data_IF_831387358349
#
_entry.id   IF_831387358349
#
_cell.length_a   1.000
_cell.length_b   1.000
_cell.length_c   1.000
_cell.angle_alpha   90.00
_cell.angle_beta   90.00
_cell.angle_gamma   90.00
#
_symmetry.space_group_name_H-M   'P 1'
#
loop_
_entity.id
_entity.type
_entity.pdbx_description
1 polymer ?
#
# COMPACT_ATOMS: atom_id res chain seq x y z
N UNK A 1 -29.11 -21.09 9.56
CA UNK A 1 -27.31 -20.21 10.08
C UNK A 1 -26.78 -20.30 8.62
N UNK A 2 -26.73 -18.94 7.46
CA UNK A 2 -26.50 -18.99 6.68
C UNK A 2 -25.07 -18.73 6.60
N UNK A 3 -24.30 -19.11 5.94
CA UNK A 3 -22.52 -19.20 6.11
C UNK A 3 -22.54 -17.99 4.85
N UNK A 4 -21.85 -17.12 5.83
CA UNK A 4 -21.70 -15.66 4.92
C UNK A 4 -20.03 -15.71 5.02
N UNK A 5 -19.72 -16.99 4.61
CA UNK A 5 -18.00 -16.87 3.51
C UNK A 5 -18.00 -15.99 2.63
N UNK A 6 -17.94 -14.87 3.07
CA UNK A 6 -17.24 -13.56 1.86
C UNK A 6 -16.25 -14.88 0.91
N UNK A 7 -16.88 -14.70 -0.39
CA UNK A 7 -15.94 -15.26 -1.79
C UNK A 7 -14.25 -14.80 -1.38
N UNK A 8 -13.58 -15.14 -0.49
CA UNK A 8 -12.45 -14.15 -0.90
C UNK A 8 -11.11 -14.78 -1.48
N UNK A 9 -11.77 -15.18 -2.73
CA UNK A 9 -10.91 -15.51 -3.97
C UNK A 9 -11.87 -16.40 -5.01
N UNK A 10 -11.73 -15.43 -6.23
CA UNK A 10 -10.85 -15.92 -7.50
C UNK A 10 -10.57 -14.81 -8.20
N UNK A 11 -11.21 -12.95 -7.69
CA UNK A 11 -10.53 -12.10 -8.74
C UNK A 11 -10.29 -11.18 -7.88
N UNK A 12 -9.33 -11.22 -6.29
CA UNK A 12 -8.85 -9.79 -5.71
C UNK A 12 -7.75 -9.19 -6.35
N UNK A 13 -7.89 -8.08 -6.64
CA UNK A 13 -7.11 -7.10 -7.48
C UNK A 13 -5.77 -7.37 -6.25
N UNK A 14 -4.83 -7.72 -7.57
CA UNK A 14 -3.54 -7.74 -6.86
C UNK A 14 -2.55 -6.31 -6.42
N UNK A 15 -1.80 -5.78 -5.71
CA UNK A 15 -1.59 -4.62 -5.18
C UNK A 15 0.02 -4.87 -4.68
N UNK A 16 0.86 -4.22 -5.17
CA UNK A 16 2.17 -3.53 -4.79
C UNK A 16 2.07 -2.43 -4.33
N UNK A 17 2.59 -2.00 -3.29
CA UNK A 17 2.58 -1.25 -2.52
C UNK A 17 4.17 -0.35 -2.54
N UNK A 18 4.13 0.66 -3.19
CA UNK A 18 5.15 1.83 -3.33
C UNK A 18 5.28 3.11 -2.41
N UNK A 19 6.25 3.30 -1.76
CA UNK A 19 6.42 4.33 -0.58
C UNK A 19 7.77 4.97 -1.46
N UNK A 20 6.96 6.79 -1.67
CA UNK A 20 8.22 7.52 -1.64
C UNK A 20 8.31 8.84 -0.73
N UNK A 21 9.63 8.68 0.00
CA UNK A 21 9.90 9.89 0.98
C UNK A 21 10.61 11.00 -0.10
N UNK A 22 10.37 12.29 0.23
CA UNK A 22 11.57 13.21 -0.27
C UNK A 22 12.98 13.76 0.88
N UNK A 23 13.64 13.51 0.36
CA UNK A 23 14.64 13.59 1.55
C UNK A 23 14.79 15.54 2.33
N UNK A 24 13.89 16.14 1.78
CA UNK A 24 13.70 17.62 2.12
C UNK A 24 12.15 17.78 2.74
N UNK A 25 11.54 16.86 2.83
CA UNK A 25 10.19 16.48 3.41
C UNK A 25 10.25 16.19 4.78
N UNK A 26 9.90 17.46 5.99
CA UNK A 26 9.06 16.53 6.91
C UNK A 26 8.16 15.88 7.11
N UNK A 27 8.23 14.67 7.06
CA UNK A 27 6.40 13.89 6.92
C UNK A 27 6.29 13.97 8.48
N UNK A 28 5.24 13.79 8.75
CA UNK A 28 4.39 13.54 9.53
C UNK A 28 4.42 12.27 10.55
N UNK A 29 3.98 11.14 9.36
CA UNK A 29 4.25 9.71 9.65
C UNK A 29 5.42 9.17 9.18
N UNK A 30 6.31 8.01 9.34
CA UNK A 30 7.07 7.53 8.25
C UNK A 30 6.55 7.25 7.13
N UNK A 31 7.26 6.62 6.61
CA UNK A 31 7.33 5.62 4.88
C UNK A 31 6.72 4.40 5.52
N UNK A 32 7.30 3.68 6.37
CA UNK A 32 6.61 2.69 6.91
C UNK A 32 5.63 2.42 7.33
N UNK A 33 5.07 3.36 8.93
CA UNK A 33 4.05 3.20 9.39
C UNK A 33 3.26 3.60 8.13
N UNK A 34 2.99 4.68 7.04
CA UNK A 34 2.06 4.87 6.29
C UNK A 34 2.02 4.01 5.37
N UNK A 35 2.50 3.01 5.00
CA UNK A 35 2.69 1.25 3.99
C UNK A 35 1.92 0.43 4.91
N UNK A 36 2.08 0.51 6.21
CA UNK A 36 1.65 -0.46 7.08
C UNK A 36 -0.01 0.06 7.04
N UNK A 37 -0.39 1.13 7.16
CA UNK A 37 -1.53 1.50 7.77
C UNK A 37 -2.37 0.91 5.93
N UNK A 38 -1.51 1.53 4.75
CA UNK A 38 -2.26 1.06 3.85
C UNK A 38 -2.36 0.00 3.15
N UNK A 39 -1.50 -0.77 4.08
CA UNK A 39 -1.48 -2.24 3.41
C UNK A 39 -3.14 -2.93 4.54
N UNK A 40 -3.21 -2.35 5.52
CA UNK A 40 -4.33 -2.55 6.37
C UNK A 40 -6.06 -2.36 5.88
N UNK A 41 -5.45 -1.06 5.19
CA UNK A 41 -6.83 0.20 4.15
C UNK A 41 -7.52 -0.98 2.89
N UNK A 42 -5.93 -1.36 2.22
CA UNK A 42 -5.76 -2.27 1.24
C UNK A 42 -6.65 -3.95 1.14
N UNK A 43 -6.40 -3.94 3.07
CA UNK A 43 -7.25 -5.25 2.89
C UNK A 43 -8.78 -4.76 3.87
N UNK A 44 -9.13 -3.70 3.98
CA UNK A 44 -10.63 -3.93 3.93
C UNK A 44 -11.10 -3.50 2.50
N UNK A 45 -10.21 -3.23 1.87
CA UNK A 45 -10.83 -2.80 0.20
C UNK A 45 -11.28 -3.97 -0.33
N UNK A 46 -10.60 -5.21 -0.05
CA UNK A 46 -10.17 -6.92 -0.46
C UNK A 46 -9.49 -6.58 -1.52
N UNK A 47 -8.60 -5.87 -1.47
CA UNK A 47 -6.99 -5.99 -2.21
C UNK A 47 -6.32 -6.90 -1.63
N UNK A 48 -5.08 -7.87 -2.78
CA UNK A 48 -4.20 -8.53 -1.77
C UNK A 48 -3.22 -7.83 -2.09
N UNK A 49 -2.08 -7.57 -0.80
CA UNK A 49 -1.28 -6.78 -1.36
C UNK A 49 0.21 -8.17 -1.61
N UNK A 50 0.99 -8.10 -2.50
CA UNK A 50 1.45 -9.40 -2.55
C UNK A 50 3.18 -8.80 -2.44
N UNK A 51 3.33 -7.11 -2.21
CA UNK A 51 4.49 -6.50 -1.92
C UNK A 51 4.66 -5.05 -1.56
N UNK A 52 5.66 -4.65 -1.18
CA UNK A 52 6.24 -3.47 -0.99
C UNK A 52 7.31 -3.25 -1.39
N UNK A 53 7.53 -1.94 -1.81
CA UNK A 53 8.85 -1.21 -2.00
C UNK A 53 8.94 0.15 -1.27
N UNK A 54 9.78 1.01 -1.07
CA UNK A 54 9.95 2.08 -0.73
C UNK A 54 11.10 2.70 -0.81
N UNK A 55 11.13 4.34 -1.42
CA UNK A 55 12.91 5.07 -1.42
C UNK A 55 12.47 6.53 -1.20
N UNK A 56 13.77 6.54 -1.02
CA UNK A 56 14.35 7.92 -0.58
C UNK A 56 14.57 8.82 -1.51
N UNK A 57 13.74 9.54 -2.22
CA UNK A 57 14.60 10.44 -3.37
C UNK A 57 14.94 12.11 -3.03
N UNK A 58 15.98 12.52 -3.71
CA UNK A 58 16.42 14.07 -4.03
C UNK A 58 15.57 14.65 -4.01
N UNK A 59 14.95 14.79 -5.40
CA UNK A 59 13.86 15.30 -6.21
C UNK A 59 12.77 14.23 -7.28
N UNK A 60 11.40 14.54 -7.23
CA UNK A 60 10.76 13.62 -7.77
C UNK A 60 10.92 13.52 -9.36
N UNK A 61 11.28 12.74 -10.19
CA UNK A 61 11.83 12.90 -11.50
C UNK A 61 10.26 12.60 -12.30
N UNK A 62 9.33 13.90 -13.08
CA UNK A 62 8.02 13.42 -14.17
C UNK A 62 8.55 12.41 -15.19
N UNK A 63 9.66 11.67 -15.33
CA UNK A 63 9.29 11.05 -16.34
C UNK A 63 9.28 9.70 -16.43
N UNK A 64 8.36 9.18 -15.15
CA UNK A 64 7.96 8.35 -14.32
C UNK A 64 6.64 7.74 -14.40
#
# INVERSE_FOLDING_TARGET
MTDFAFRRDERAERAYLVGVALRQSQALISIADSLAELALLAETAGIHVVGQSQQTLRRINPKT
#
